data_IF_268103370571
#
_entry.id   IF_268103370571
#
_cell.length_a   1.000
_cell.length_b   1.000
_cell.length_c   1.000
_cell.angle_alpha   90.00
_cell.angle_beta   90.00
_cell.angle_gamma   90.00
#
_symmetry.space_group_name_H-M   'P 1'
#
loop_
_entity.id
_entity.type
_entity.pdbx_description
1 polymer ?
#
# COMPACT_ATOMS: atom_id res chain seq x y z
N UNK A 1 5.89 31.21 18.72
CA UNK A 1 4.24 30.46 17.98
C UNK A 1 5.22 29.33 17.07
N UNK A 2 4.27 28.30 17.23
CA UNK A 2 4.16 27.25 16.30
C UNK A 2 3.89 27.22 14.64
N UNK A 3 4.95 27.20 14.07
CA UNK A 3 4.48 27.31 12.44
C UNK A 3 3.54 26.44 11.98
N UNK A 4 2.82 26.98 10.91
CA UNK A 4 1.58 26.78 9.96
C UNK A 4 1.42 24.94 10.29
N UNK A 5 2.68 24.68 9.29
CA UNK A 5 3.04 23.14 9.02
C UNK A 5 3.14 22.38 10.52
N UNK A 6 3.67 22.87 11.20
CA UNK A 6 3.76 22.57 12.69
C UNK A 6 2.36 21.89 13.67
N UNK A 7 1.74 22.94 13.14
CA UNK A 7 0.11 22.75 13.87
C UNK A 7 -0.89 21.88 12.75
N UNK A 8 -0.56 21.36 11.57
CA UNK A 8 -0.76 20.85 10.72
C UNK A 8 -0.63 19.18 11.23
N UNK A 9 1.04 18.96 11.36
CA UNK A 9 1.28 17.75 11.57
C UNK A 9 0.51 17.49 12.75
N UNK A 10 0.28 18.57 13.73
CA UNK A 10 -0.25 17.81 14.58
C UNK A 10 -1.60 17.06 15.18
N UNK A 11 -2.37 17.89 14.32
CA UNK A 11 -3.84 17.79 14.08
C UNK A 11 -3.94 16.04 13.15
N UNK A 12 -2.84 15.89 11.77
CA UNK A 12 -3.11 14.93 11.46
C UNK A 12 -2.90 13.56 12.37
N UNK A 13 -1.40 13.85 13.38
CA UNK A 13 -1.33 12.65 13.97
C UNK A 13 -2.65 12.53 14.93
N UNK A 14 -3.14 13.57 15.77
CA UNK A 14 -4.60 13.74 16.63
C UNK A 14 -5.46 12.54 15.87
N UNK A 15 -5.74 13.21 14.64
CA UNK A 15 -7.29 12.38 13.91
C UNK A 15 -6.78 11.17 13.40
N UNK A 16 -5.24 10.67 13.26
CA UNK A 16 -5.05 9.06 13.00
C UNK A 16 -5.41 8.78 14.13
N UNK A 17 -4.63 9.05 15.50
CA UNK A 17 -5.04 8.51 16.72
C UNK A 17 -6.01 8.04 17.03
N UNK A 18 -7.48 9.08 16.55
CA UNK A 18 -8.94 8.87 16.76
C UNK A 18 -9.54 7.70 16.17
N UNK A 19 -8.56 7.63 14.88
CA UNK A 19 -9.16 6.55 13.60
C UNK A 19 -8.33 5.19 14.26
N UNK A 20 -7.58 5.19 14.64
CA UNK A 20 -6.77 3.44 15.23
C UNK A 20 -7.53 3.08 16.24
N UNK A 21 -7.98 4.56 16.85
CA UNK A 21 -9.40 3.97 18.41
C UNK A 21 -10.24 3.89 18.07
N UNK A 22 -10.95 3.84 16.79
CA UNK A 22 -12.12 3.93 16.22
C UNK A 22 -12.44 2.63 15.79
N UNK A 23 -11.01 2.35 14.66
CA UNK A 23 -11.13 0.99 14.46
C UNK A 23 -10.67 -0.47 15.48
N UNK A 24 -9.83 -0.06 16.64
CA UNK A 24 -9.73 -0.80 17.70
C UNK A 24 -11.03 -1.40 18.70
N UNK A 25 -12.05 -0.37 18.69
CA UNK A 25 -13.12 -0.59 19.02
C UNK A 25 -14.28 -1.27 18.26
N UNK A 26 -13.68 -1.05 16.99
CA UNK A 26 -14.94 -2.26 16.02
C UNK A 26 -14.22 -3.47 16.56
N UNK A 27 -13.22 -3.82 16.69
CA UNK A 27 -12.95 -5.51 17.06
C UNK A 27 -13.43 -5.22 18.28
N UNK A 28 -13.29 -4.41 18.97
CA UNK A 28 -13.88 -5.03 21.02
C UNK A 28 -15.51 -5.09 20.57
N UNK A 29 -15.86 -4.24 20.25
CA UNK A 29 -17.11 -4.43 19.79
C UNK A 29 -17.97 -5.32 19.37
N UNK A 30 -17.44 -6.84 18.97
CA UNK A 30 -17.25 -7.42 18.36
C UNK A 30 -16.61 -8.67 18.75
N UNK A 31 -16.15 -9.12 20.06
CA UNK A 31 -15.84 -10.26 20.54
C UNK A 31 -15.75 -11.46 20.36
N UNK A 32 -17.01 -11.79 19.67
CA UNK A 32 -17.32 -13.38 19.34
C UNK A 32 -17.22 -13.60 18.19
N UNK A 33 -16.46 -12.83 17.29
CA UNK A 33 -16.19 -13.21 16.00
C UNK A 33 -14.69 -13.97 15.99
N UNK A 34 -14.18 -14.83 15.04
CA UNK A 34 -12.93 -15.29 14.65
C UNK A 34 -12.33 -14.37 14.38
N UNK A 35 -11.42 -13.49 15.03
CA UNK A 35 -10.83 -12.32 14.32
C UNK A 35 -9.34 -13.12 14.62
N UNK A 36 -8.55 -13.33 13.22
CA UNK A 36 -7.18 -13.47 13.31
C UNK A 36 -6.13 -12.26 13.34
N UNK A 37 -5.94 -12.94 15.08
CA UNK A 37 -5.15 -11.74 15.59
C UNK A 37 -3.61 -11.84 15.00
N UNK A 38 -2.97 -12.94 13.87
CA UNK A 38 -1.46 -12.37 13.01
C UNK A 38 -1.87 -11.50 12.52
N UNK A 39 -3.34 -11.43 11.58
CA UNK A 39 -3.18 -10.16 10.80
C UNK A 39 -3.34 -8.96 11.57
N UNK A 40 -4.03 -8.95 12.08
CA UNK A 40 -4.48 -7.49 13.33
C UNK A 40 -3.24 -6.96 14.18
N UNK A 41 -2.49 -7.94 14.60
CA UNK A 41 -1.01 -7.65 14.54
C UNK A 41 -0.17 -6.90 14.10
N UNK A 42 -0.27 -7.15 12.96
CA UNK A 42 0.68 -6.52 11.86
C UNK A 42 -0.42 -5.50 11.20
N UNK A 43 -1.62 -5.46 11.37
CA UNK A 43 -2.42 -3.82 10.80
C UNK A 43 -1.56 -2.59 11.09
N UNK A 44 -1.57 -1.95 10.20
CA UNK A 44 -1.21 -0.73 9.99
C UNK A 44 -2.31 0.47 10.94
N UNK A 45 -3.48 0.55 11.15
CA UNK A 45 -4.20 0.76 12.11
C UNK A 45 -4.18 0.36 13.28
N UNK A 46 -3.69 -0.74 13.93
CA UNK A 46 -2.91 -1.03 15.32
C UNK A 46 -1.58 -0.30 15.46
N UNK A 47 -1.54 0.68 16.33
CA UNK A 47 -0.36 1.70 17.09
C UNK A 47 -0.05 0.73 18.07
N UNK A 48 1.12 1.40 18.78
CA UNK A 48 1.91 1.26 20.23
C UNK A 48 0.88 1.22 20.90
N UNK A 49 0.41 2.72 20.72
CA UNK A 49 -0.65 3.13 22.09
C UNK A 49 -1.70 1.99 22.64
N UNK A 50 -2.28 1.22 21.25
CA UNK A 50 -3.09 0.31 21.36
C UNK A 50 -2.87 -0.82 22.25
N UNK A 51 -1.28 -1.42 21.50
CA UNK A 51 -0.91 -2.90 22.13
C UNK A 51 -0.44 -2.59 24.12
N UNK A 52 0.03 -1.43 24.24
CA UNK A 52 -0.12 -0.92 25.84
C UNK A 52 -1.45 -0.60 26.28
N UNK A 53 -1.95 -0.42 25.81
CA UNK A 53 -3.41 -0.22 26.59
C UNK A 53 -4.04 -1.27 26.16
N UNK A 54 -4.00 -2.52 25.76
CA UNK A 54 -4.29 -3.64 26.06
C UNK A 54 -3.90 -4.76 25.92
N UNK A 55 -3.25 -4.84 26.84
CA UNK A 55 -1.93 -5.81 27.25
C UNK A 55 -2.63 -7.32 27.62
N UNK A 56 -3.81 -7.69 27.65
CA UNK A 56 -4.69 -8.78 28.02
C UNK A 56 -4.71 -9.74 26.43
N UNK A 57 -5.05 -8.81 25.56
CA UNK A 57 -5.09 -9.00 23.98
C UNK A 57 -4.37 -10.02 23.22
N UNK A 58 -5.03 -11.00 22.22
CA UNK A 58 -4.15 -12.46 22.13
C UNK A 58 -3.00 -11.85 20.72
N UNK A 59 -2.28 -10.61 20.98
CA UNK A 59 -1.35 -10.38 20.49
C UNK A 59 -0.14 -11.28 19.61
N UNK A 60 0.13 -11.36 18.58
CA UNK A 60 1.13 -12.02 17.73
C UNK A 60 2.40 -11.27 17.84
N UNK A 61 3.40 -11.59 18.47
CA UNK A 61 4.80 -10.68 18.81
C UNK A 61 5.68 -10.72 17.02
N UNK A 62 5.74 -12.00 16.61
CA UNK A 62 6.09 -12.33 15.46
C UNK A 62 5.41 -11.05 14.41
N UNK A 63 4.13 -10.84 14.01
CA UNK A 63 3.44 -9.86 12.89
C UNK A 63 3.54 -8.51 13.88
N UNK A 64 3.66 -8.25 15.45
CA UNK A 64 3.66 -7.31 15.51
C UNK A 64 5.22 -6.70 14.85
N UNK A 65 6.60 -7.45 14.93
CA UNK A 65 7.46 -7.31 14.43
C UNK A 65 7.37 -6.82 12.88
N UNK A 66 6.49 -7.18 12.27
CA UNK A 66 6.53 -6.64 11.00
C UNK A 66 5.70 -4.94 11.18
N UNK A 67 4.91 -4.82 11.90
CA UNK A 67 4.11 -3.67 12.15
C UNK A 67 4.42 -2.33 11.75
N UNK A 68 4.18 -1.46 11.17
CA UNK A 68 4.58 0.09 9.96
C UNK A 68 4.86 0.68 11.58
N UNK A 69 4.50 0.51 13.12
CA UNK A 69 4.33 1.70 13.35
C UNK A 69 4.90 1.34 14.98
N UNK A 70 5.73 0.45 14.24
CA UNK A 70 7.00 -0.15 15.51
C UNK A 70 8.13 0.47 15.79
N UNK A 71 8.41 0.85 17.03
CA UNK A 71 9.66 1.82 17.35
C UNK A 71 10.40 1.43 17.93
N UNK A 72 12.24 1.21 17.75
CA UNK A 72 13.18 0.98 18.76
C UNK A 72 13.15 0.68 20.04
N UNK A 73 12.54 2.45 20.34
CA UNK A 73 12.08 2.36 22.15
C UNK A 73 11.15 1.26 22.41
N UNK A 74 9.91 1.00 21.86
CA UNK A 74 8.93 0.09 22.38
C UNK A 74 9.58 -1.53 22.33
N UNK A 75 10.72 -2.16 21.21
CA UNK A 75 11.21 -3.58 21.31
C UNK A 75 12.70 -3.26 22.41
N UNK A 76 13.10 -1.68 22.67
CA UNK A 76 13.90 -1.58 24.21
C UNK A 76 13.37 -1.86 25.02
N UNK A 77 11.66 -1.20 25.15
CA UNK A 77 10.91 -1.62 26.64
C UNK A 77 9.99 -2.48 27.12
N UNK A 78 10.58 -3.52 25.92
CA UNK A 78 9.93 -4.88 25.55
C UNK A 78 10.91 -6.36 25.26
N UNK A 79 12.10 -6.29 26.20
CA UNK A 79 13.08 -7.16 25.67
C UNK A 79 12.62 -8.58 25.33
N UNK A 80 11.73 -9.24 26.20
CA UNK A 80 11.17 -10.43 26.52
C UNK A 80 10.31 -10.91 26.01
N UNK A 81 9.61 -10.34 24.96
CA UNK A 81 8.57 -10.10 23.64
C UNK A 81 9.67 -11.21 22.71
N UNK A 82 8.26 -12.12 21.95
CA UNK A 82 9.34 -13.27 20.84
C UNK A 82 9.08 -12.32 19.65
N UNK A 83 10.30 -11.47 19.87
CA UNK A 83 10.34 -10.88 18.07
C UNK A 83 11.14 -11.35 17.51
N UNK A 84 10.57 -11.37 16.31
CA UNK A 84 10.85 -11.95 14.44
C UNK A 84 12.06 -10.74 14.36
N UNK A 85 13.06 -11.26 14.28
CA UNK A 85 14.50 -10.15 13.84
C UNK A 85 15.20 -10.18 12.38
N UNK A 86 14.03 -11.06 11.59
CA UNK A 86 13.96 -10.91 10.12
C UNK A 86 13.19 -9.51 9.82
N UNK A 87 11.97 -9.45 10.19
CA UNK A 87 10.83 -8.48 10.38
C UNK A 87 11.55 -6.76 11.14
N UNK A 88 11.58 -6.91 11.95
CA UNK A 88 12.61 -5.67 12.35
C UNK A 88 13.36 -5.39 11.68
N UNK A 89 14.81 -6.31 11.20
CA UNK A 89 15.82 -5.94 10.56
C UNK A 89 15.55 -5.22 9.29
N UNK A 90 14.16 -5.15 8.27
CA UNK A 90 14.00 -4.97 7.17
C UNK A 90 12.80 -3.54 7.71
N UNK A 91 12.64 -3.51 8.79
CA UNK A 91 11.46 -2.06 9.09
C UNK A 91 12.11 -1.05 9.20
N UNK A 92 11.13 -0.05 8.23
CA UNK A 92 11.80 1.60 8.39
C UNK A 92 12.08 2.24 8.95
N UNK A 93 11.25 2.03 10.49
CA UNK A 93 12.12 2.67 11.91
C UNK A 93 13.03 2.29 12.37
N UNK A 94 13.49 1.20 11.61
CA UNK A 94 14.82 0.66 12.30
C UNK A 94 16.00 1.55 11.42
N UNK A 95 16.78 2.38 11.76
CA UNK A 95 17.52 2.78 11.30
C UNK A 95 19.20 2.27 11.27
N UNK A 96 20.14 2.94 10.29
CA UNK A 96 21.71 2.37 11.10
C UNK A 96 22.66 2.38 11.92
N UNK A 97 21.93 3.52 12.31
CA UNK A 97 22.12 3.93 13.90
C UNK A 97 21.94 3.53 14.97
N UNK A 98 20.24 2.71 14.84
CA UNK A 98 19.89 1.85 15.89
C UNK A 98 20.69 0.77 15.71
N UNK A 99 20.84 0.19 14.42
CA UNK A 99 21.87 -1.12 14.21
C UNK A 99 23.31 -0.96 14.70
N UNK A 100 24.17 -0.14 14.74
CA UNK A 100 25.25 0.35 14.77
C UNK A 100 25.14 0.30 16.59
N UNK A 101 24.35 0.77 17.19
CA UNK A 101 24.26 1.49 18.64
C UNK A 101 24.18 -0.15 19.34
N UNK A 102 23.84 -0.64 18.55
CA UNK A 102 22.53 -1.87 19.32
C UNK A 102 23.52 -3.55 18.57
N UNK A 103 24.84 -3.96 18.81
CA UNK A 103 25.46 -4.81 17.75
C UNK A 103 25.14 -6.30 18.26
N UNK A 104 24.58 -6.65 19.76
CA UNK A 104 24.37 -7.80 20.69
C UNK A 104 22.97 -8.15 20.14
N UNK A 105 22.16 -7.59 19.33
CA UNK A 105 21.23 -8.35 18.77
C UNK A 105 20.97 -9.30 17.39
N UNK A 106 20.36 -10.24 17.51
CA UNK A 106 20.05 -10.95 16.48
C UNK A 106 19.80 -10.69 15.31
N UNK A 107 20.36 -9.50 14.85
CA UNK A 107 20.02 -8.38 13.29
C UNK A 107 20.02 -9.77 12.38
N UNK A 108 19.66 -9.75 11.11
CA UNK A 108 19.37 -10.53 9.86
C UNK A 108 19.87 -9.59 8.88
N UNK A 109 21.22 -9.68 8.75
CA UNK A 109 21.81 -8.78 7.20
C UNK A 109 21.42 -9.02 6.13
N UNK A 110 20.75 -10.23 5.63
CA UNK A 110 20.11 -10.50 4.30
C UNK A 110 19.10 -9.17 4.43
N UNK A 111 18.20 -9.25 5.83
CA UNK A 111 16.80 -8.28 5.62
C UNK A 111 17.52 -7.16 5.82
N UNK A 112 18.36 -6.66 6.65
CA UNK A 112 19.21 -5.26 6.52
C UNK A 112 19.33 -4.61 5.36
N UNK A 113 20.00 -5.79 3.92
CA UNK A 113 20.86 -5.25 3.15
C UNK A 113 19.50 -4.80 2.08
N UNK A 114 18.38 -4.99 2.28
CA UNK A 114 17.28 -4.60 1.60
C UNK A 114 16.17 -3.82 2.79
N UNK A 115 16.67 -3.19 3.69
CA UNK A 115 16.13 -1.50 4.59
C UNK A 115 16.44 -0.69 3.79
N UNK A 116 15.22 -0.02 3.71
CA UNK A 116 15.17 1.57 3.35
C UNK A 116 16.05 2.49 3.58
N UNK A 117 16.40 2.34 5.18
CA UNK A 117 17.53 3.34 5.34
C UNK A 117 19.40 2.81 5.12
N UNK A 118 19.22 1.84 4.37
CA UNK A 118 20.60 1.31 3.71
C UNK A 118 21.27 1.97 2.46
N UNK A 119 22.25 2.69 2.90
CA UNK A 119 22.54 3.56 1.16
C UNK A 119 23.67 2.78 1.01
N UNK A 120 24.06 3.26 -0.75
CA UNK A 120 25.53 2.74 -1.10
C UNK A 120 26.70 3.40 -0.06
N UNK A 121 25.97 4.94 0.60
CA UNK A 121 27.56 5.43 1.39
C UNK A 121 27.92 4.31 2.79
N UNK A 122 26.56 3.87 3.68
CA UNK A 122 26.96 3.59 4.40
C UNK A 122 27.65 2.12 4.15
N UNK A 123 26.87 1.21 3.27
CA UNK A 123 28.10 0.04 3.08
C UNK A 123 29.23 0.41 2.49
N UNK A 124 29.66 1.48 2.12
CA UNK A 124 30.79 1.73 1.64
C UNK A 124 31.96 2.28 3.34
N UNK A 125 31.19 2.59 3.95
CA UNK A 125 31.78 3.31 5.42
C UNK A 125 31.80 1.84 6.13
N UNK A 126 31.34 1.11 5.82
CA UNK A 126 31.03 -0.38 6.77
C UNK A 126 31.24 -1.72 6.00
N UNK A 127 32.50 -1.85 5.16
CA UNK A 127 32.58 -2.96 4.61
C UNK A 127 33.01 -4.10 5.13
N UNK A 128 33.22 -4.45 5.95
CA UNK A 128 33.32 -5.46 6.94
C UNK A 128 31.89 -6.25 7.51
N UNK A 129 30.69 -5.58 7.36
CA UNK A 129 29.53 -6.40 7.79
C UNK A 129 29.14 -7.46 6.83
N UNK A 130 28.13 -7.85 7.41
CA UNK A 130 28.20 -9.15 6.32
C UNK A 130 26.57 -9.08 5.66
N UNK A 131 27.05 -7.58 4.28
CA UNK A 131 26.60 -7.41 3.34
C UNK A 131 25.99 -8.28 2.17
N UNK A 132 24.50 -8.69 2.39
CA UNK A 132 24.07 -9.56 1.25
C UNK A 132 24.02 -8.78 0.02
N UNK A 133 24.71 -8.86 -0.93
CA UNK A 133 25.15 -8.12 -1.86
C UNK A 133 24.08 -8.64 -3.24
N UNK A 134 23.37 -10.24 -3.08
CA UNK A 134 22.38 -10.81 -3.80
C UNK A 134 21.11 -9.77 -3.55
N UNK A 135 20.50 -9.54 -2.16
CA UNK A 135 19.23 -8.43 -2.29
C UNK A 135 19.85 -7.19 -2.58
N UNK A 136 20.89 -6.80 -2.22
CA UNK A 136 21.24 -5.05 -2.36
C UNK A 136 20.98 -5.13 -3.81
N UNK A 137 21.40 -6.14 -4.60
CA UNK A 137 21.15 -5.36 -6.56
C UNK A 137 19.75 -5.62 -6.56
N UNK A 138 19.36 -6.62 -6.41
CA UNK A 138 17.73 -6.47 -6.36
C UNK A 138 16.23 -6.21 -6.09
N UNK A 139 16.81 -5.81 -4.53
CA UNK A 139 15.91 -5.30 -3.94
C UNK A 139 16.19 -4.60 -2.76
N UNK A 140 17.11 -3.94 -2.78
CA UNK A 140 17.19 -2.26 -1.79
C UNK A 140 16.80 -1.17 -3.07
N UNK A 141 15.80 -0.54 -2.34
CA UNK A 141 15.40 1.05 -2.86
C UNK A 141 16.16 1.87 -3.07
N UNK A 142 17.35 1.62 -2.59
CA UNK A 142 18.53 2.54 -2.41
C UNK A 142 19.51 2.33 -3.56
N UNK A 143 19.90 1.31 -3.84
CA UNK A 143 20.60 0.58 -5.17
C UNK A 143 20.05 0.99 -6.55
N UNK A 144 20.41 1.51 -7.24
CA UNK A 144 19.88 2.07 -8.22
C UNK A 144 21.46 1.23 -9.28
N UNK A 145 21.02 2.02 -10.86
CA UNK A 145 22.17 1.37 -12.15
C UNK A 145 23.26 2.77 -12.05
N UNK A 146 22.76 3.66 -11.59
CA UNK A 146 23.95 4.66 -11.46
C UNK A 146 24.99 4.42 -10.28
N UNK A 147 24.14 3.84 -9.60
CA UNK A 147 25.28 3.74 -8.22
C UNK A 147 25.99 2.19 -8.70
N UNK A 148 25.69 1.06 -9.21
CA UNK A 148 26.36 0.10 -10.04
C UNK A 148 27.64 0.63 -10.89
N UNK A 149 27.49 1.64 -12.10
CA UNK A 149 27.94 1.88 -12.86
C UNK A 149 29.32 2.79 -12.08
N UNK A 150 28.72 3.57 -10.57
CA UNK A 150 29.96 4.24 -9.90
C UNK A 150 30.92 2.74 -9.04
N UNK A 151 30.30 1.95 -8.72
CA UNK A 151 30.75 0.79 -8.17
C UNK A 151 31.01 -0.71 -9.23
N UNK A 152 31.85 -0.66 -10.35
CA UNK A 152 31.15 -1.40 -10.75
C UNK A 152 32.19 -2.87 -10.49
N UNK A 153 33.16 -2.86 -8.99
CA UNK A 153 34.46 -3.58 -8.53
C UNK A 153 33.10 -4.82 -7.46
N UNK A 154 32.16 -4.07 -7.32
CA UNK A 154 31.71 -4.54 -6.41
C UNK A 154 30.53 -5.95 -6.47
N UNK A 155 30.62 -7.03 -5.74
CA UNK A 155 30.03 -8.37 -6.41
C UNK A 155 28.33 -8.24 -6.79
N UNK A 156 28.20 -7.30 -7.54
CA UNK A 156 26.46 -7.64 -7.92
C UNK A 156 25.99 -8.73 -8.73
N UNK A 157 24.92 -9.16 -8.89
CA UNK A 157 23.50 -10.25 -9.12
C UNK A 157 23.17 -9.75 -9.90
N UNK A 158 23.86 -9.48 -11.56
CA UNK A 158 23.09 -9.25 -12.63
C UNK A 158 21.82 -10.11 -12.81
N UNK A 159 22.06 -11.78 -12.71
CA UNK A 159 20.61 -12.45 -12.86
C UNK A 159 19.68 -12.06 -12.00
N UNK A 160 19.93 -11.20 -11.11
CA UNK A 160 18.75 -10.91 -9.80
C UNK A 160 18.26 -9.44 -10.32
N UNK A 161 19.33 -8.12 -10.71
CA UNK A 161 19.21 -7.56 -10.88
C UNK A 161 18.23 -7.05 -11.93
N UNK A 162 17.65 -8.56 -12.84
CA UNK A 162 16.34 -8.46 -13.80
C UNK A 162 14.87 -8.05 -13.32
N UNK A 163 15.20 -8.44 -11.89
CA UNK A 163 13.69 -8.24 -10.90
C UNK A 163 13.38 -6.42 -10.63
N UNK A 164 14.82 -5.77 -11.18
CA UNK A 164 14.71 -4.10 -10.45
C UNK A 164 13.86 -3.53 -11.60
N UNK A 165 12.70 -2.86 -10.65
CA UNK A 165 11.75 -2.64 -11.65
C UNK A 165 12.00 -0.79 -12.47
N UNK A 166 12.76 -0.44 -11.85
CA UNK A 166 13.33 0.51 -12.24
C UNK A 166 14.77 0.14 -13.04
N UNK A 167 14.78 -0.43 -14.18
CA UNK A 167 16.02 -0.67 -14.67
C UNK A 167 15.24 -0.20 -15.89
N UNK A 168 16.05 0.72 -16.68
CA UNK A 168 15.41 1.26 -18.23
C UNK A 168 15.79 -0.12 -19.00
N UNK A 169 15.14 0.04 -20.48
CA UNK A 169 16.21 -0.58 -21.36
C UNK A 169 17.35 -0.67 -21.83
N UNK A 170 17.41 0.66 -22.43
CA UNK A 170 18.90 1.55 -22.33
C UNK A 170 19.90 0.78 -21.21
N UNK A 171 19.85 0.58 -19.95
CA UNK A 171 20.64 0.00 -19.15
C UNK A 171 20.64 -1.46 -19.29
N UNK A 172 19.97 -2.03 -19.70
CA UNK A 172 19.90 -3.26 -19.76
C UNK A 172 20.29 -3.61 -21.20
N UNK A 173 20.49 -3.16 -22.31
CA UNK A 173 21.73 -3.14 -23.59
C UNK A 173 22.64 -3.11 -22.82
N UNK A 174 22.98 -2.00 -22.44
CA UNK A 174 24.63 -1.98 -22.03
C UNK A 174 25.30 -3.47 -21.35
N UNK A 175 24.34 -3.93 -20.71
CA UNK A 175 24.83 -4.82 -20.12
C UNK A 175 24.15 -6.52 -20.47
N UNK A 176 23.93 -6.32 -22.10
CA UNK A 176 23.29 -7.62 -22.28
C UNK A 176 24.05 -8.36 -22.56
N UNK A 177 25.28 -8.73 -22.51
CA UNK A 177 26.41 -9.51 -22.20
C UNK A 177 26.22 -10.81 -20.84
N UNK A 178 25.67 -10.07 -20.11
CA UNK A 178 25.92 -10.73 -18.40
C UNK A 178 24.36 -11.48 -18.49
N UNK A 179 24.80 -12.03 -17.94
CA UNK A 179 23.61 -13.44 -17.57
C UNK A 179 22.50 -12.98 -17.10
N UNK A 180 21.86 -12.20 -17.58
CA UNK A 180 20.35 -11.61 -17.55
C UNK A 180 18.94 -12.69 -17.62
N UNK A 181 17.91 -12.91 -16.87
CA UNK A 181 16.86 -13.46 -16.98
C UNK A 181 15.92 -12.53 -17.73
N UNK A 182 15.61 -12.97 -18.95
CA UNK A 182 14.52 -12.57 -19.48
C UNK A 182 13.08 -12.72 -19.09
N UNK A 183 12.89 -13.18 -18.37
CA UNK A 183 11.70 -13.84 -17.60
C UNK A 183 11.24 -12.49 -16.63
N UNK A 184 11.80 -12.10 -16.03
CA UNK A 184 12.15 -10.90 -14.96
C UNK A 184 12.08 -9.79 -16.16
N UNK A 185 12.34 -9.39 -16.85
CA UNK A 185 12.54 -8.60 -17.99
C UNK A 185 11.25 -7.87 -18.27
N UNK A 186 10.58 -9.07 -18.86
CA UNK A 186 9.60 -9.59 -19.26
C UNK A 186 8.05 -8.43 -18.60
N UNK A 187 8.87 -8.92 -16.83
CA UNK A 187 7.36 -8.32 -15.93
C UNK A 187 8.26 -6.59 -15.73
N UNK A 188 9.45 -5.78 -16.51
CA UNK A 188 9.83 -5.00 -16.12
C UNK A 188 8.90 -3.61 -16.58
N UNK A 189 8.40 -2.66 -15.89
CA UNK A 189 7.57 -1.72 -16.22
C UNK A 189 7.93 -0.92 -17.33
N UNK A 190 8.95 -0.57 -17.98
CA UNK A 190 9.73 -0.01 -19.01
C UNK A 190 9.42 -0.50 -20.16
N UNK A 191 9.12 -1.89 -19.90
CA UNK A 191 9.36 -2.78 -21.12
C UNK A 191 8.62 -2.46 -22.19
N UNK A 192 8.91 -2.38 -23.60
CA UNK A 192 8.36 -1.87 -25.08
C UNK A 192 8.18 -2.58 -25.84
N UNK A 193 7.50 -3.20 -26.68
CA UNK A 193 7.39 -3.42 -28.16
C UNK A 193 8.56 -3.69 -28.97
N UNK A 194 9.13 -2.38 -28.78
CA UNK A 194 10.17 -2.17 -29.94
C UNK A 194 11.63 -3.16 -29.63
N UNK A 195 11.85 -2.90 -28.10
CA UNK A 195 12.78 -3.83 -27.27
C UNK A 195 12.71 -4.72 -27.75
N UNK A 196 11.27 -5.84 -27.44
CA UNK A 196 11.44 -6.87 -27.59
C UNK A 196 11.38 -7.39 -28.98
N UNK A 197 10.85 -6.59 -29.61
CA UNK A 197 11.22 -6.75 -31.46
C UNK A 197 12.53 -6.80 -31.93
N UNK A 198 13.23 -5.83 -31.37
CA UNK A 198 14.77 -6.07 -31.34
C UNK A 198 15.72 -7.06 -30.78
N UNK A 199 15.44 -8.15 -29.88
CA UNK A 199 15.36 -9.35 -29.32
C UNK A 199 14.43 -10.19 -29.30
N UNK A 200 14.32 -10.86 -30.25
CA UNK A 200 13.73 -11.80 -31.05
C UNK A 200 13.79 -13.43 -30.12
N UNK A 201 15.33 -13.52 -30.01
CA UNK A 201 15.96 -14.81 -30.00
C UNK A 201 15.94 -15.19 -28.32
N UNK A 202 15.48 -13.76 -27.27
CA UNK A 202 15.28 -14.76 -25.91
C UNK A 202 14.54 -15.26 -25.33
N UNK A 203 14.55 -15.57 -24.15
CA UNK A 203 13.64 -16.34 -23.39
C UNK A 203 12.34 -15.61 -22.91
N UNK A 204 11.68 -15.01 -23.61
CA UNK A 204 10.84 -13.90 -23.10
C UNK A 204 9.60 -14.73 -22.56
N UNK A 205 9.24 -14.36 -21.38
CA UNK A 205 7.73 -14.68 -20.37
C UNK A 205 6.97 -14.20 -21.32
N UNK A 206 5.90 -14.77 -22.47
CA UNK A 206 4.77 -14.36 -22.91
C UNK A 206 3.63 -13.93 -22.31
N UNK A 207 3.39 -14.52 -20.91
CA UNK A 207 2.21 -14.14 -20.30
C UNK A 207 2.47 -12.64 -19.49
N UNK A 208 3.30 -12.75 -19.07
CA UNK A 208 4.00 -11.05 -18.74
C UNK A 208 3.86 -10.05 -19.72
N UNK A 209 4.30 -10.22 -21.02
CA UNK A 209 4.26 -9.80 -22.04
C UNK A 209 3.11 -9.14 -22.31
N UNK A 210 1.69 -10.75 -22.92
CA UNK A 210 0.98 -10.14 -22.80
C UNK A 210 -0.20 -9.26 -22.33
N UNK A 211 0.01 -9.49 -20.69
CA UNK A 211 -0.16 -8.61 -19.64
C UNK A 211 -0.43 -7.13 -19.54
N UNK A 212 1.13 -6.77 -20.27
CA UNK A 212 1.50 -5.48 -20.08
C UNK A 212 0.99 -3.91 -20.62
N UNK A 213 0.92 -3.30 -19.87
CA UNK A 213 0.02 -1.86 -20.30
C UNK A 213 0.98 -0.97 -21.42
N UNK A 214 2.19 -1.59 -21.77
CA UNK A 214 2.81 -0.66 -23.40
C UNK A 214 2.18 -1.70 -24.25
N UNK A 215 2.25 -2.95 -23.86
CA UNK A 215 1.11 -3.72 -25.03
C UNK A 215 0.16 -3.35 -25.48
N UNK A 216 -0.31 -2.89 -26.74
CA UNK A 216 -1.91 -2.36 -26.80
C UNK A 216 -2.01 -3.31 -27.61
N UNK A 217 -3.54 -3.71 -27.67
CA UNK A 217 -3.96 -4.81 -28.48
C UNK A 217 -3.65 -4.42 -30.09
N UNK A 218 -3.37 -2.95 -30.58
CA UNK A 218 -2.95 -2.63 -31.97
C UNK A 218 -1.70 -3.62 -32.35
N UNK A 219 -0.61 -3.53 -31.15
CA UNK A 219 0.86 -4.12 -31.04
C UNK A 219 0.26 -5.91 -31.36
N UNK A 220 -0.56 -6.47 -30.91
CA UNK A 220 -1.11 -7.90 -30.96
C UNK A 220 -1.56 -8.24 -32.20
N UNK A 221 -2.66 -6.78 -32.72
CA UNK A 221 -3.01 -6.93 -34.43
C UNK A 221 -2.23 -6.98 -35.18
N UNK A 222 -1.20 -6.21 -34.91
CA UNK A 222 0.24 -6.05 -36.02
C UNK A 222 0.72 -7.27 -36.39
N UNK A 223 0.66 -7.97 -35.02
CA UNK A 223 2.09 -8.98 -34.81
C UNK A 223 1.18 -10.63 -34.41
N UNK A 224 0.31 -10.64 -35.42
CA UNK A 224 -0.07 -12.28 -34.95
C UNK A 224 0.55 -13.18 -34.69
N UNK A 225 1.76 -13.47 -35.44
CA UNK A 225 2.37 -14.58 -35.37
C UNK A 225 3.09 -14.98 -33.94
N UNK A 226 3.32 -14.08 -32.97
CA UNK A 226 3.74 -14.34 -31.95
C UNK A 226 3.41 -15.46 -31.05
N UNK A 227 3.91 -15.69 -29.80
CA UNK A 227 3.21 -16.55 -29.06
C UNK A 227 2.61 -16.03 -28.24
N UNK A 228 1.32 -14.80 -28.31
CA UNK A 228 0.27 -14.48 -27.47
C UNK A 228 -0.15 -15.02 -26.43
N UNK A 229 -0.09 -14.92 -25.30
CA UNK A 229 -0.73 -15.65 -23.84
C UNK A 229 -1.57 -15.44 -23.89
N UNK A 230 -3.52 -15.90 -24.00
CA UNK A 230 -4.65 -14.99 -24.25
C UNK A 230 -4.82 -15.06 -22.70
N UNK A 231 -4.47 -15.81 -21.49
CA UNK A 231 -4.67 -15.23 -20.34
C UNK A 231 -3.81 -13.68 -19.91
N UNK A 232 -2.94 -13.61 -20.22
CA UNK A 232 -2.17 -12.36 -20.07
C UNK A 232 -2.88 -11.23 -20.96
N UNK A 233 -3.61 -11.35 -21.97
CA UNK A 233 -3.75 -10.64 -22.84
C UNK A 233 -5.54 -9.93 -22.02
N UNK A 234 -6.59 -11.07 -21.97
CA UNK A 234 -7.83 -11.21 -21.07
C UNK A 234 -7.56 -10.48 -19.74
N UNK A 235 -6.48 -10.87 -19.26
CA UNK A 235 -5.89 -9.71 -18.28
C UNK A 235 -5.24 -8.03 -18.25
N UNK A 236 -4.48 -8.13 -19.72
CA UNK A 236 -4.44 -6.68 -19.82
C UNK A 236 -5.21 -5.72 -19.72
N UNK A 237 -4.82 -4.54 -19.37
CA UNK A 237 -5.93 -3.05 -19.48
C UNK A 237 -5.77 -2.27 -20.53
N UNK A 238 -5.36 -2.84 -21.39
CA UNK A 238 -5.98 -1.99 -22.67
C UNK A 238 -7.02 -2.77 -23.95
N UNK A 239 -7.47 -3.78 -22.97
CA UNK A 239 -8.80 -4.66 -23.17
C UNK A 239 -9.89 -4.36 -22.99
N UNK A 240 -10.90 -3.50 -24.18
CA UNK A 240 -12.02 -2.92 -23.54
C UNK A 240 -12.97 -4.50 -23.85
N UNK A 241 -14.43 -3.96 -23.66
CA UNK A 241 -15.52 -4.90 -24.36
C UNK A 241 -15.90 -4.84 -25.72
N UNK A 242 -15.71 -3.42 -26.24
CA UNK A 242 -15.59 -2.98 -27.75
C UNK A 242 -14.65 -4.18 -28.61
N UNK A 243 -13.48 -3.96 -27.83
CA UNK A 243 -12.34 -4.82 -28.21
C UNK A 243 -12.68 -6.52 -28.42
N UNK A 244 -13.19 -6.88 -27.52
CA UNK A 244 -14.12 -8.68 -26.94
C UNK A 244 -14.94 -8.77 -28.10
N UNK A 245 -15.96 -7.60 -28.25
CA UNK A 245 -17.38 -7.31 -29.58
C UNK A 245 -17.00 -7.46 -30.82
N UNK A 246 -15.85 -7.12 -31.24
CA UNK A 246 -15.51 -7.00 -32.73
C UNK A 246 -14.17 -8.35 -32.69
N UNK A 247 -13.89 -9.34 -31.57
CA UNK A 247 -13.14 -10.32 -31.95
C UNK A 247 -13.58 -11.41 -31.19
N UNK A 248 -15.03 -11.86 -31.79
CA UNK A 248 -15.60 -12.68 -30.78
C UNK A 248 -15.22 -14.98 -30.48
N UNK A 249 -14.34 -14.67 -31.88
CA UNK A 249 -13.72 -16.05 -31.90
C UNK A 249 -12.28 -16.38 -31.19
N UNK A 250 -11.97 -15.03 -30.64
CA UNK A 250 -10.80 -15.45 -30.07
C UNK A 250 -10.80 -16.08 -28.34
N UNK A 251 -9.83 -16.26 -28.20
CA UNK A 251 -9.79 -17.53 -26.91
C UNK A 251 -9.51 -16.44 -25.52
N UNK A 252 -10.76 -15.64 -25.55
CA UNK A 252 -10.69 -14.58 -24.20
C UNK A 252 -11.11 -15.85 -22.81
N UNK A 253 -10.08 -14.99 -21.99
CA UNK A 253 -10.55 -15.65 -20.65
C UNK A 253 -11.44 -15.01 -19.81
N UNK A 254 -12.43 -15.62 -19.49
CA UNK A 254 -13.46 -14.74 -18.67
C UNK A 254 -13.00 -14.33 -17.41
N UNK A 255 -12.52 -15.20 -16.68
CA UNK A 255 -11.66 -15.20 -15.29
C UNK A 255 -10.87 -13.85 -15.35
N UNK A 256 -9.73 -13.88 -15.75
CA UNK A 256 -9.13 -13.32 -16.19
C UNK A 256 -9.78 -11.48 -16.75
N UNK A 257 -10.24 -11.71 -17.40
CA UNK A 257 -11.40 -10.16 -17.74
C UNK A 257 -12.41 -10.16 -16.49
N UNK A 258 -12.71 -10.54 -15.75
CA UNK A 258 -13.40 -10.86 -14.68
C UNK A 258 -12.47 -9.77 -13.59
N UNK A 259 -10.82 -10.05 -13.75
CA UNK A 259 -9.99 -9.44 -12.67
C UNK A 259 -9.43 -8.23 -13.34
N UNK A 260 -9.81 -7.95 -14.63
CA UNK A 260 -9.17 -6.85 -15.31
C UNK A 260 -9.26 -5.15 -14.16
N UNK A 261 -8.44 -5.00 -14.08
CA UNK A 261 -8.36 -3.50 -13.91
C UNK A 261 -9.47 -2.26 -14.23
N UNK A 262 -9.43 -2.65 -15.30
CA UNK A 262 -10.44 -2.06 -16.53
C UNK A 262 -12.14 -2.50 -16.20
N UNK A 263 -12.35 -3.09 -15.90
CA UNK A 263 -13.90 -3.53 -15.63
C UNK A 263 -14.33 -2.87 -14.87
N UNK A 264 -15.62 -2.33 -15.28
CA UNK A 264 -16.46 -1.54 -14.48
C UNK A 264 -17.96 -2.24 -14.48
N UNK A 265 -18.74 -2.22 -13.37
CA UNK A 265 -19.99 -2.60 -13.75
C UNK A 265 -21.11 -2.83 -14.98
N UNK A 266 -21.10 -1.43 -15.55
CA UNK A 266 -21.65 -0.84 -16.81
C UNK A 266 -21.25 -2.43 -17.96
N UNK A 267 -20.20 -3.00 -17.96
CA UNK A 267 -19.48 -3.79 -18.80
C UNK A 267 -20.25 -5.35 -18.17
N UNK A 268 -20.60 -5.51 -17.05
CA UNK A 268 -21.28 -6.53 -16.70
C UNK A 268 -22.64 -6.86 -17.06
N UNK A 269 -23.37 -5.50 -16.71
CA UNK A 269 -24.76 -5.63 -17.02
C UNK A 269 -24.97 -5.41 -18.18
N UNK A 270 -24.23 -5.27 -19.19
CA UNK A 270 -24.57 -4.74 -20.79
C UNK A 270 -24.16 -6.55 -20.99
N UNK A 271 -23.67 -6.92 -20.84
CA UNK A 271 -22.94 -8.70 -21.14
C UNK A 271 -23.41 -9.54 -20.32
N UNK A 272 -24.78 -9.92 -19.96
CA UNK A 272 -25.31 -10.37 -18.80
C UNK A 272 -25.10 -12.29 -18.88
N UNK A 273 -24.59 -12.58 -20.23
CA UNK A 273 -24.22 -14.22 -20.53
C UNK A 273 -23.24 -15.06 -20.45
N UNK A 274 -22.34 -14.01 -20.14
CA UNK A 274 -20.82 -13.83 -20.62
C UNK A 274 -20.27 -15.07 -19.36
N UNK A 275 -19.53 -16.04 -18.86
CA UNK A 275 -18.96 -16.39 -17.88
C UNK A 275 -18.40 -16.32 -17.00
N UNK A 276 -18.64 -14.73 -16.40
CA UNK A 276 -18.12 -13.61 -15.36
C UNK A 276 -17.83 -14.98 -14.10
N UNK A 277 -16.61 -14.67 -13.77
CA UNK A 277 -15.92 -14.85 -12.19
C UNK A 277 -16.46 -14.17 -11.35
N UNK A 278 -17.36 -14.19 -10.76
CA UNK A 278 -18.37 -13.63 -9.33
C UNK A 278 -17.00 -13.75 -7.95
N UNK A 279 -16.40 -14.65 -7.92
CA UNK A 279 -15.11 -14.34 -6.63
C UNK A 279 -14.05 -13.39 -7.42
N UNK A 280 -14.15 -13.02 -8.41
CA UNK A 280 -13.17 -11.88 -8.30
C UNK A 280 -13.69 -10.44 -8.61
N UNK A 281 -14.82 -10.47 -9.15
CA UNK A 281 -15.92 -9.59 -9.35
C UNK A 281 -16.54 -9.06 -7.63
N UNK A 282 -16.37 -10.04 -7.08
CA UNK A 282 -16.73 -9.79 -5.58
C UNK A 282 -15.47 -9.01 -4.74
N UNK A 283 -14.58 -8.93 -5.29
CA UNK A 283 -13.15 -8.34 -4.31
C UNK A 283 -12.83 -7.25 -5.24
N UNK A 284 -13.45 -7.07 -6.63
CA UNK A 284 -12.77 -6.03 -7.62
C UNK A 284 -13.22 -4.60 -6.98
N UNK A 285 -12.41 -3.27 -6.64
CA UNK A 285 -11.85 -2.05 -6.24
C UNK A 285 -13.12 -1.44 -7.00
N UNK A 286 -13.17 -1.68 -8.14
CA UNK A 286 -14.56 -0.91 -8.87
C UNK A 286 -15.76 -1.41 -8.39
N UNK A 287 -16.02 -2.37 -7.66
CA UNK A 287 -17.57 -2.56 -7.59
C UNK A 287 -17.58 -1.97 -6.01
N UNK A 288 -18.52 -1.33 -6.17
CA UNK A 288 -18.64 -0.41 -4.76
C UNK A 288 -19.53 -1.15 -3.96
N UNK A 289 -19.56 -1.11 -2.89
CA UNK A 289 -21.24 -1.61 -1.63
C UNK A 289 -22.31 -0.89 -2.48
N UNK A 290 -22.41 0.59 -2.93
CA UNK A 290 -23.71 1.02 -3.37
C UNK A 290 -24.07 -0.11 -4.79
N UNK A 291 -23.62 -0.88 -5.39
CA UNK A 291 -23.39 -1.79 -6.87
C UNK A 291 -23.41 -2.92 -6.06
N UNK A 292 -23.31 -3.48 -5.17
CA UNK A 292 -23.92 -4.62 -4.29
C UNK A 292 -25.24 -4.94 -3.88
N UNK A 293 -25.43 -3.41 -3.17
CA UNK A 293 -26.76 -3.50 -2.39
C UNK A 293 -27.82 -2.92 -3.59
N UNK A 294 -27.52 -2.01 -4.83
CA UNK A 294 -28.31 -2.05 -5.52
C UNK A 294 -29.05 -3.02 -6.67
N UNK A 295 -27.86 -4.33 -6.45
CA UNK A 295 -28.30 -5.58 -7.36
C UNK A 295 -28.43 -7.02 -6.25
N UNK A 296 -28.92 -6.99 -5.61
CA UNK A 296 -28.58 -8.15 -4.83
C UNK A 296 -28.82 -9.53 -4.78
N UNK A 297 -29.50 -9.50 -6.40
CA UNK A 297 -29.56 -10.88 -7.02
C UNK A 297 -28.75 -11.44 -7.76
N UNK A 298 -27.66 -10.76 -7.72
CA UNK A 298 -26.10 -11.07 -8.38
C UNK A 298 -25.64 -11.84 -7.36
N UNK A 299 -24.52 -12.82 -8.29
CA UNK A 299 -24.03 -14.02 -7.12
C UNK A 299 -22.97 -13.62 -6.97
N UNK A 300 -23.25 -12.68 -5.87
CA UNK A 300 -21.86 -11.96 -4.75
C UNK A 300 -21.34 -12.87 -3.73
N UNK A 301 -19.90 -13.53 -3.70
CA UNK A 301 -19.60 -13.87 -3.04
C UNK A 301 -19.09 -13.01 -1.39
N UNK A 302 -19.89 -12.84 -0.26
CA UNK A 302 -19.65 -12.24 0.50
C UNK A 302 -18.14 -12.41 1.35
N UNK A 303 -17.65 -14.04 0.99
CA UNK A 303 -16.45 -14.00 1.66
C UNK A 303 -15.62 -13.52 1.07
N UNK A 304 -15.52 -13.56 -0.51
CA UNK A 304 -14.51 -12.31 -1.11
C UNK A 304 -14.83 -11.25 -0.99
N UNK A 305 -16.02 -10.48 -0.91
CA UNK A 305 -16.08 -9.20 -0.42
C UNK A 305 -15.53 -8.68 0.87
N UNK A 306 -15.21 -9.97 1.71
CA UNK A 306 -14.14 -9.51 3.12
C UNK A 306 -13.06 -9.09 2.54
N UNK A 307 -12.48 -9.21 1.36
CA UNK A 307 -11.00 -8.65 0.71
C UNK A 307 -11.77 -7.50 0.10
N UNK A 308 -12.66 -7.12 -0.37
CA UNK A 308 -13.14 -5.85 -0.85
C UNK A 308 -12.71 -4.16 -0.77
N UNK A 309 -11.53 -3.84 -1.11
CA UNK A 309 -10.99 -2.35 -0.41
C UNK A 309 -12.43 -1.30 -0.58
N UNK A 310 -13.95 -1.55 -0.83
CA UNK A 310 -15.13 -0.76 -0.32
C UNK A 310 -15.75 -1.16 0.82
N UNK A 311 -15.41 -2.17 0.75
CA UNK A 311 -15.89 -2.89 2.28
C UNK A 311 -15.65 -1.71 3.66
N UNK A 312 -16.75 -1.60 4.17
CA UNK A 312 -16.78 -0.16 5.34
C UNK A 312 -17.41 -1.36 7.08
N UNK A 313 -17.42 -0.76 7.92
CA UNK A 313 -17.41 -1.37 8.57
C UNK A 313 -19.26 -1.45 9.05
N UNK A 314 -19.83 -0.02 8.49
CA UNK A 314 -21.08 0.04 8.54
C UNK A 314 -22.15 -1.59 7.56
N UNK A 315 -21.40 -1.95 6.83
CA UNK A 315 -21.97 -3.02 5.78
C UNK A 315 -21.73 -4.38 6.33
N UNK A 316 -20.38 -4.48 7.55
CA UNK A 316 -20.37 -5.93 8.07
C UNK A 316 -21.10 -5.78 9.11
N UNK A 317 -21.72 -4.41 9.75
CA UNK A 317 -22.96 -4.23 11.16
C UNK A 317 -24.49 -4.34 10.30
N UNK A 318 -24.17 -4.19 8.56
CA UNK A 318 -25.91 -4.24 8.79
C UNK A 318 -25.88 -5.93 8.17
N UNK A 319 -25.28 -6.43 7.87
CA UNK A 319 -25.03 -7.43 7.29
C UNK A 319 -24.79 -8.73 8.47
N UNK A 320 -25.14 -9.11 9.45
CA UNK A 320 -24.40 -9.73 10.34
C UNK A 320 -24.36 -11.39 10.07
N UNK A 321 -25.01 -11.70 9.21
CA UNK A 321 -25.83 -13.23 8.99
C UNK A 321 -24.91 -13.61 7.67
N UNK A 322 -24.22 -12.58 6.97
CA UNK A 322 -23.53 -13.14 5.53
C UNK A 322 -22.33 -14.01 6.11
N UNK A 323 -21.38 -14.95 5.11
CA UNK A 323 -20.81 -15.66 5.31
C UNK A 323 -19.38 -14.40 5.00
N UNK A 324 -18.82 -14.10 5.94
CA UNK A 324 -17.77 -12.85 5.99
C UNK A 324 -16.29 -13.46 6.56
N UNK A 325 -15.29 -13.38 5.87
CA UNK A 325 -14.13 -14.15 5.99
C UNK A 325 -13.73 -13.36 7.08
N UNK A 326 -13.21 -13.69 8.36
CA UNK A 326 -13.09 -12.83 9.35
C UNK A 326 -11.07 -12.70 9.22
N UNK A 327 -10.31 -13.77 9.04
CA UNK A 327 -9.19 -13.35 8.44
C UNK A 327 -9.20 -12.01 7.40
N UNK A 328 -9.78 -12.23 6.36
CA UNK A 328 -9.84 -11.15 5.29
C UNK A 328 -10.28 -9.99 6.16
N UNK A 329 -11.62 -10.18 6.82
CA UNK A 329 -11.67 -8.85 7.69
C UNK A 329 -10.61 -8.14 8.76
N UNK A 330 -9.95 -8.80 9.90
CA UNK A 330 -8.75 -8.94 9.88
C UNK A 330 -8.13 -8.04 9.36
N UNK A 331 -7.50 -8.38 8.25
CA UNK A 331 -6.74 -7.61 7.59
C UNK A 331 -6.99 -6.38 6.85
N UNK A 332 -8.54 -6.00 6.54
CA UNK A 332 -8.85 -4.68 6.22
C UNK A 332 -8.39 -3.53 6.49
N UNK A 333 -7.52 -2.31 6.10
CA UNK A 333 -7.46 -1.22 6.19
C UNK A 333 -8.24 -0.18 6.39
N UNK A 334 -9.66 -0.77 5.65
CA UNK A 334 -10.39 0.21 5.76
C UNK A 334 -10.42 1.50 5.22
N UNK A 335 -9.91 1.59 4.29
CA UNK A 335 -9.08 2.85 4.04
C UNK A 335 -9.82 4.09 3.52
N UNK A 336 -11.64 3.48 2.47
CA UNK A 336 -12.17 4.06 1.86
C UNK A 336 -12.62 5.16 3.55
N UNK A 337 -13.10 4.59 3.99
CA UNK A 337 -14.10 4.78 5.63
C UNK A 337 -12.76 5.92 6.16
N UNK A 338 -11.69 5.33 6.24
CA UNK A 338 -10.93 6.08 7.05
C UNK A 338 -9.98 7.57 6.54
N UNK A 339 -10.07 7.39 4.84
CA UNK A 339 -10.10 8.50 4.34
C UNK A 339 -11.63 9.97 5.14
N UNK A 340 -12.53 9.59 4.43
CA UNK A 340 -14.12 9.64 4.93
C UNK A 340 -13.59 10.18 6.06
N UNK A 341 -13.44 9.60 7.40
CA UNK A 341 -13.02 9.74 8.74
C UNK A 341 -12.16 11.08 8.73
N UNK A 342 -11.24 10.50 8.82
CA UNK A 342 -10.23 11.98 8.64
C UNK A 342 -10.94 13.43 7.88
N UNK A 343 -11.39 13.10 6.70
CA UNK A 343 -12.10 14.15 6.04
C UNK A 343 -12.88 15.09 6.82
N UNK A 344 -13.65 14.08 7.41
CA UNK A 344 -14.96 14.46 8.73
C UNK A 344 -14.41 15.40 9.36
N UNK A 345 -13.57 14.62 10.50
CA UNK A 345 -12.17 15.25 11.54
C UNK A 345 -12.05 16.67 10.82
N UNK A 346 -11.32 16.69 9.89
CA UNK A 346 -10.65 17.97 9.48
C UNK A 346 -11.65 19.16 9.16
N UNK A 347 -12.75 18.88 8.34
CA UNK A 347 -13.88 19.69 8.34
C UNK A 347 -14.29 19.90 9.53
N UNK A 348 -14.66 19.28 10.49
CA UNK A 348 -15.06 19.94 11.73
C UNK A 348 -13.81 20.49 12.73
N UNK A 349 -12.94 20.61 12.75
CA UNK A 349 -11.87 21.37 13.06
C UNK A 349 -11.60 22.39 12.40
N UNK A 350 -11.91 22.53 11.04
CA UNK A 350 -11.81 23.83 10.14
C UNK A 350 -13.29 24.33 10.81
N UNK A 351 -14.16 23.92 10.79
CA UNK A 351 -15.06 25.27 11.26
C UNK A 351 -15.58 25.11 12.45
N UNK A 352 -14.55 24.38 14.11
CA UNK A 352 -14.72 25.32 15.37
C UNK A 352 -13.56 26.01 14.86
N UNK A 353 -12.62 25.93 14.22
CA UNK A 353 -11.57 27.40 14.07
C UNK A 353 -12.05 28.57 13.73
N UNK A 354 -12.89 28.18 12.42
CA UNK A 354 -13.64 29.61 12.04
C UNK A 354 -14.22 29.88 12.97
N UNK A 355 -14.94 29.50 13.92
CA UNK A 355 -15.98 29.93 14.99
C UNK A 355 -15.22 30.51 15.69
N UNK A 356 -14.03 30.00 15.88
CA UNK A 356 -13.11 31.05 17.24
C UNK A 356 -12.65 32.13 16.57
N UNK A 357 -12.31 31.88 15.23
CA UNK A 357 -11.93 33.29 14.73
C UNK A 357 -12.51 34.77 14.61
N UNK A 358 -14.31 34.00 14.53
CA UNK A 358 -14.79 34.58 14.40
C UNK A 358 -15.57 35.22 15.78
N UNK A 359 -15.77 35.25 16.52
CA UNK A 359 -15.66 35.17 18.19
C UNK A 359 -14.62 35.89 18.46
N UNK A 360 -13.17 35.78 18.15
CA UNK A 360 -12.03 36.65 18.53
C UNK A 360 -12.09 37.69 18.00
N UNK A 361 -12.75 38.01 16.61
CA UNK A 361 -12.99 39.50 16.02
C UNK A 361 -14.49 40.19 16.20
N UNK A 362 -15.17 39.53 17.38
CA UNK A 362 -16.28 40.26 18.00
C UNK A 362 -15.50 41.09 18.57
N UNK A 363 -14.66 39.79 20.06
CA UNK A 363 -13.92 40.33 21.61
C UNK A 363 -13.09 41.38 21.39
N UNK A 364 -12.47 41.22 20.48
CA UNK A 364 -10.96 42.11 20.35
C UNK A 364 -11.51 43.73 19.10
N UNK A 365 -13.04 43.38 18.95
CA UNK A 365 -13.21 44.96 18.36
C UNK A 365 -14.21 45.59 19.11
N UNK A 366 -13.96 47.07 19.39
CA UNK A 366 -14.35 48.24 19.87
C UNK A 366 -15.50 48.37 18.91
N UNK A 367 -16.41 47.58 18.25
CA UNK A 367 -17.39 48.26 17.55
C UNK A 367 -18.32 47.34 18.34
N UNK A 368 -18.34 46.09 19.03
CA UNK A 368 -19.16 45.43 19.65
C UNK A 368 -18.84 45.71 21.57
N UNK A 369 -20.18 45.51 21.61
CA UNK A 369 -20.54 45.89 23.38
C UNK A 369 -19.10 45.28 24.47
N UNK A 370 -19.28 43.94 24.17
CA UNK A 370 -18.27 43.19 24.79
C UNK A 370 -16.94 43.41 24.62
N UNK A 371 -16.38 43.68 23.40
CA UNK A 371 -15.08 44.12 23.00
C UNK A 371 -14.83 45.18 23.78
N UNK A 372 -15.41 45.85 23.53
CA UNK A 372 -15.19 47.40 24.30
C UNK A 372 -15.14 47.23 26.47
N UNK A 373 -16.03 46.60 26.76
CA UNK A 373 -15.60 46.21 27.84
C UNK A 373 -14.60 45.63 28.11
N UNK A 374 -14.21 44.95 27.34
CA UNK A 374 -12.75 44.05 27.55
C UNK A 374 -11.23 44.72 27.26
N UNK A 375 -11.73 45.86 26.32
CA UNK A 375 -10.40 46.82 26.11
C UNK A 375 -10.39 47.61 26.89
N UNK A 376 -11.41 48.15 27.69
CA UNK A 376 -11.54 49.02 28.79
C UNK A 376 -10.78 49.28 29.80
N UNK A 377 -11.23 47.61 29.83
CA UNK A 377 -10.76 46.69 31.53
C UNK A 377 -9.20 46.38 31.32
N UNK A 378 -8.71 46.27 30.40
CA UNK A 378 -7.49 45.77 30.12
C UNK A 378 -6.24 47.25 30.05
N UNK A 379 -6.97 48.34 29.41
CA UNK A 379 -6.71 49.95 29.70
C UNK A 379 -6.37 49.83 31.31
N UNK A 380 -7.35 50.08 31.89
CA UNK A 380 -7.59 50.13 33.26
C UNK A 380 -6.15 49.51 33.85
N UNK A 381 -5.82 47.85 33.61
CA UNK A 381 -4.98 46.95 34.32
C UNK A 381 -3.69 47.34 33.58
N UNK A 382 -3.28 48.32 32.45
CA UNK A 382 -2.41 48.80 32.30
C UNK A 382 -1.60 50.18 32.52
N UNK A 383 -2.84 50.73 32.98
CA UNK A 383 -2.44 52.26 32.80
C UNK A 383 -2.71 52.51 34.35
N UNK A 384 -3.79 51.85 35.43
CA UNK A 384 -3.41 51.85 36.47
C UNK A 384 -2.48 52.05 37.33
#
# INVERSE_FOLDING_TARGET
>A
MVTKGKRIKQLRETINKEWSQYFFKFIKDNPHKPWDWYRISSNPNITINIIKNNPMENWNWESISMNPNITWEFIKDNPNKPWDWCEISINPNITWEIILDNPDKPWNWNFISINPNITMEIIMDNPMQNWNWDWLSSSNPNINMDIIREHPYKPWKYNWMSENPNLTMEMILEHIDKPLKWYWISKNPNITWEFIKDNPGEDWDWFNISMHPNITWKIIQDNPIQNWDWWGISSNPNITMEIIKDNPDEQWNWGHISRNPNLTWEMIQDNPIQNWDWQSISMHPKITMEIINDNPMKNWIWECISMNPNLNMDIIRDNPMQNWDWSWISDQLFTKEKEEFINRKYREHMAAYKIQQWCLSIIISPHYKIGRRLIDKKYKELFA
#
